data_IF_072925337960
#
_entry.id   IF_072925337960
#
_cell.length_a   1.000
_cell.length_b   1.000
_cell.length_c   1.000
_cell.angle_alpha   90.00
_cell.angle_beta   90.00
_cell.angle_gamma   90.00
#
_symmetry.space_group_name_H-M   'P 1'
#
loop_
_entity.id
_entity.type
_entity.pdbx_description
1 polymer ?
#
# COMPACT_ATOMS: atom_id res chain seq x y z
N UNK A 1 19.47 24.50 -13.62
CA UNK A 1 19.25 23.08 -13.01
C UNK A 1 17.92 22.69 -13.15
N UNK A 2 17.82 22.10 -14.27
CA UNK A 2 16.62 21.23 -14.58
C UNK A 2 16.32 20.25 -13.50
N UNK A 3 15.60 20.64 -12.48
CA UNK A 3 14.62 19.75 -11.53
C UNK A 3 13.90 18.73 -12.34
N UNK A 4 14.21 18.23 -13.53
CA UNK A 4 13.64 17.37 -14.75
C UNK A 4 12.84 16.52 -14.42
N UNK A 5 11.26 16.28 -14.77
CA UNK A 5 10.59 15.54 -14.62
C UNK A 5 10.97 14.24 -14.13
N UNK A 6 11.98 13.56 -14.40
CA UNK A 6 12.53 12.07 -14.03
C UNK A 6 13.04 12.44 -12.85
N UNK A 7 13.33 13.53 -12.40
CA UNK A 7 13.63 13.38 -10.20
C UNK A 7 12.42 13.69 -9.91
N UNK A 8 11.30 13.89 -10.49
CA UNK A 8 9.74 13.70 -9.75
C UNK A 8 9.29 12.62 -9.88
N UNK A 9 9.08 11.77 -10.75
CA UNK A 9 8.82 10.31 -11.15
C UNK A 9 9.77 9.85 -10.46
N UNK A 10 10.82 9.87 -10.20
CA UNK A 10 11.08 8.99 -9.34
C UNK A 10 11.29 9.52 -7.82
N UNK A 11 10.65 10.54 -7.13
CA UNK A 11 10.47 10.79 -6.16
C UNK A 11 8.72 10.35 -6.07
N UNK A 12 8.45 10.34 -6.78
CA UNK A 12 6.87 10.20 -6.50
C UNK A 12 6.70 8.31 -6.77
N UNK A 13 7.59 7.70 -7.38
CA UNK A 13 7.43 6.44 -7.37
C UNK A 13 8.00 5.71 -5.93
N UNK A 14 9.24 6.34 -5.21
CA UNK A 14 9.52 6.14 -4.15
C UNK A 14 8.33 6.45 -2.90
N UNK A 15 7.78 7.18 -2.98
CA UNK A 15 6.25 7.75 -2.66
C UNK A 15 5.41 6.49 -2.27
N UNK A 16 5.48 6.36 -3.72
CA UNK A 16 3.94 5.19 -3.91
C UNK A 16 4.82 3.63 -3.71
N UNK A 17 6.07 3.25 -3.55
CA UNK A 17 6.76 1.92 -3.17
C UNK A 17 6.81 2.07 -1.59
N UNK A 18 6.84 3.13 -0.94
CA UNK A 18 6.90 3.35 0.52
C UNK A 18 5.67 3.25 1.34
N UNK A 19 4.65 4.00 0.73
CA UNK A 19 2.97 3.39 1.26
C UNK A 19 2.56 1.72 0.94
N UNK A 20 3.10 1.42 -0.27
CA UNK A 20 2.80 0.11 -0.81
C UNK A 20 3.60 -0.85 0.64
N UNK A 21 4.40 -0.67 0.66
CA UNK A 21 5.58 -1.72 1.92
C UNK A 21 4.49 -1.63 3.66
N UNK A 22 4.25 -0.12 3.71
CA UNK A 22 3.37 0.43 5.12
C UNK A 22 2.22 -0.33 4.87
N UNK A 23 1.53 -0.50 3.80
CA UNK A 23 0.25 -1.26 3.30
C UNK A 23 0.79 -3.28 4.09
N UNK A 24 1.53 -3.53 3.37
CA UNK A 24 2.07 -4.74 3.55
C UNK A 24 2.19 -4.99 4.88
N UNK A 25 2.67 -4.21 5.50
CA UNK A 25 2.94 -3.75 7.39
C UNK A 25 1.86 -4.27 8.45
N UNK A 26 0.69 -3.06 7.53
CA UNK A 26 -0.36 -3.52 8.20
C UNK A 26 -1.67 -4.72 8.20
N UNK A 27 -1.29 -5.46 6.39
CA UNK A 27 -1.47 -6.54 6.00
C UNK A 27 -1.27 -7.39 7.38
N UNK A 28 0.51 -7.66 7.15
CA UNK A 28 0.66 -8.98 8.45
C UNK A 28 0.31 -8.47 9.71
N UNK A 29 0.23 -7.19 10.18
CA UNK A 29 -0.22 -6.84 11.30
C UNK A 29 -1.59 -7.35 12.07
N UNK A 30 -2.91 -7.02 10.49
CA UNK A 30 -3.93 -8.19 10.66
C UNK A 30 -4.13 -9.78 10.51
N UNK A 31 -3.41 -9.81 9.74
CA UNK A 31 -3.43 -11.54 9.73
C UNK A 31 -2.38 -11.92 11.25
N UNK A 32 -1.92 -11.18 11.38
CA UNK A 32 -1.71 -11.67 13.25
C UNK A 32 -2.32 -11.64 14.03
N UNK A 33 -3.17 -10.35 14.27
CA UNK A 33 -4.24 -10.72 15.22
C UNK A 33 -4.73 -11.76 14.68
N UNK A 34 -5.61 -11.86 13.55
CA UNK A 34 -6.57 -12.71 13.13
C UNK A 34 -6.39 -14.48 13.65
N UNK A 35 -4.89 -14.94 13.51
CA UNK A 35 -4.37 -15.81 14.41
C UNK A 35 -4.50 -15.62 15.61
N UNK A 36 -4.32 -14.75 16.12
CA UNK A 36 -4.15 -14.72 17.88
C UNK A 36 -5.83 -14.33 18.14
N UNK A 37 -6.75 -14.19 17.47
CA UNK A 37 -8.27 -14.70 17.72
C UNK A 37 -8.54 -15.87 17.48
N UNK A 38 -8.12 -17.19 16.74
CA UNK A 38 -8.22 -18.20 16.52
C UNK A 38 -7.10 -19.41 16.99
N UNK A 39 -6.29 -18.99 17.86
CA UNK A 39 -5.24 -19.41 18.97
C UNK A 39 -6.57 -19.29 20.37
N UNK A 40 -6.94 -18.31 20.65
CA UNK A 40 -7.82 -17.94 21.64
C UNK A 40 -9.46 -18.35 21.89
N UNK A 41 -9.61 -18.72 20.31
CA UNK A 41 -10.98 -19.66 20.10
C UNK A 41 -11.06 -21.17 20.72
N UNK A 42 -9.91 -21.88 20.49
CA UNK A 42 -9.00 -23.14 20.32
C UNK A 42 -8.81 -23.04 22.31
N UNK A 43 -7.97 -21.92 22.81
CA UNK A 43 -8.19 -22.63 24.08
C UNK A 43 -8.72 -22.30 24.82
N UNK A 44 -9.84 -22.03 24.66
CA UNK A 44 -11.61 -21.47 24.99
C UNK A 44 -12.26 -22.82 25.25
N UNK A 45 -12.02 -23.20 23.81
CA UNK A 45 -12.61 -24.54 24.00
C UNK A 45 -12.36 -25.76 25.18
N UNK A 46 -10.50 -25.95 24.95
CA UNK A 46 -9.80 -26.33 25.50
C UNK A 46 -10.12 -26.41 27.16
N UNK A 47 -10.16 -25.40 27.71
CA UNK A 47 -11.04 -24.73 28.53
C UNK A 47 -12.22 -24.67 29.07
N UNK A 48 -13.01 -25.42 28.47
CA UNK A 48 -14.19 -25.36 28.73
C UNK A 48 -14.51 -26.88 29.09
N UNK A 49 -14.09 -27.60 28.09
CA UNK A 49 -14.09 -29.03 28.36
C UNK A 49 -13.29 -29.46 29.60
N UNK A 50 -12.39 -29.08 29.82
CA UNK A 50 -11.58 -29.09 31.40
C UNK A 50 -12.98 -28.42 32.29
N UNK A 51 -13.61 -27.75 32.41
CA UNK A 51 -14.19 -27.62 33.57
C UNK A 51 -15.33 -28.17 33.81
N UNK A 52 -15.82 -28.65 32.15
CA UNK A 52 -16.98 -29.72 32.04
C UNK A 52 -16.85 -30.56 32.99
N UNK A 53 -15.56 -31.04 32.81
CA UNK A 53 -15.06 -32.28 33.52
C UNK A 53 -14.69 -32.52 34.89
N UNK A 54 -14.79 -31.24 35.32
CA UNK A 54 -14.72 -30.99 37.06
C UNK A 54 -15.50 -30.39 37.74
N UNK A 55 -16.47 -30.49 37.86
CA UNK A 55 -17.88 -29.16 38.86
C UNK A 55 -17.33 -28.93 40.10
N UNK A 56 -15.58 -28.68 40.64
CA UNK A 56 -14.93 -28.19 41.33
C UNK A 56 -14.14 -26.79 41.11
N UNK A 57 -14.14 -26.68 39.48
CA UNK A 57 -13.58 -25.90 38.44
C UNK A 57 -14.04 -24.29 38.78
N UNK A 58 -15.62 -24.50 38.80
CA UNK A 58 -16.34 -23.60 38.07
C UNK A 58 -15.96 -21.82 38.48
N UNK A 59 -15.16 -21.71 39.65
CA UNK A 59 -14.80 -20.33 40.16
C UNK A 59 -13.52 -20.31 39.29
N UNK A 60 -12.62 -20.98 38.82
CA UNK A 60 -11.32 -20.85 37.93
C UNK A 60 -12.07 -20.61 36.79
N UNK A 61 -12.57 -21.25 36.35
CA UNK A 61 -13.26 -20.77 34.62
C UNK A 61 -14.08 -19.70 34.56
N UNK A 62 -14.48 -19.12 35.68
CA UNK A 62 -15.32 -17.77 35.75
C UNK A 62 -14.17 -16.54 35.59
N UNK A 63 -13.08 -16.79 36.01
CA UNK A 63 -11.77 -15.77 36.22
C UNK A 63 -11.49 -15.89 34.68
N UNK A 64 -11.09 -16.96 34.11
CA UNK A 64 -10.24 -17.29 33.34
C UNK A 64 -11.61 -16.41 31.76
N UNK A 65 -12.36 -17.00 32.16
CA UNK A 65 -13.65 -16.71 31.03
C UNK A 65 -13.53 -14.97 30.89
N UNK A 66 -13.67 -14.51 31.96
CA UNK A 66 -13.60 -12.76 31.99
C UNK A 66 -12.07 -12.08 31.32
N UNK A 67 -11.55 -12.75 31.64
CA UNK A 67 -9.77 -12.25 31.21
C UNK A 67 -10.22 -12.90 29.41
N UNK A 68 -10.54 -13.65 28.85
CA UNK A 68 -10.91 -14.25 27.05
C UNK A 68 -11.92 -13.39 26.46
N UNK A 69 -12.70 -12.64 27.57
CA UNK A 69 -13.50 -11.51 26.95
C UNK A 69 -12.79 -10.43 26.80
N UNK A 70 -12.30 -10.19 27.61
CA UNK A 70 -11.52 -8.86 27.66
C UNK A 70 -10.61 -8.64 26.52
N UNK A 71 -9.53 -10.21 26.38
CA UNK A 71 -9.14 -10.67 25.62
C UNK A 71 -9.72 -10.56 23.67
N UNK A 72 -10.76 -10.67 23.65
CA UNK A 72 -11.37 -10.87 22.59
C UNK A 72 -11.74 -9.34 22.36
N UNK A 73 -12.12 -8.42 23.01
CA UNK A 73 -12.50 -6.76 23.23
C UNK A 73 -11.25 -6.21 22.04
N UNK A 74 -10.24 -6.42 23.18
CA UNK A 74 -9.33 -5.90 22.76
C UNK A 74 -8.53 -5.74 21.31
N UNK A 75 -8.67 -7.56 21.09
CA UNK A 75 -8.19 -7.59 19.40
C UNK A 75 -9.02 -7.06 18.58
N UNK A 76 -10.37 -7.55 18.83
CA UNK A 76 -11.27 -6.89 17.41
C UNK A 76 -11.24 -5.27 17.51
N UNK A 77 -10.67 -4.69 18.75
CA UNK A 77 -10.16 -3.52 18.86
C UNK A 77 -9.45 -2.73 17.49
N UNK A 78 -8.32 -3.76 18.23
CA UNK A 78 -7.31 -3.54 17.31
C UNK A 78 -7.05 -3.91 15.76
N UNK A 79 -7.73 -4.59 15.49
CA UNK A 79 -8.32 -5.07 14.19
C UNK A 79 -9.07 -3.96 13.47
N UNK A 80 -10.32 -3.43 14.11
CA UNK A 80 -10.74 -2.13 13.86
C UNK A 80 -9.41 -0.81 13.69
N UNK A 81 -8.92 -1.35 14.47
CA UNK A 81 -7.67 0.27 13.88
C UNK A 81 -6.70 0.04 13.25
N UNK A 82 -6.29 -1.20 12.66
CA UNK A 82 -5.87 -1.72 11.76
C UNK A 82 -6.49 -1.57 10.28
N UNK A 83 -7.84 -1.54 10.45
CA UNK A 83 -8.68 -1.45 9.24
C UNK A 83 -8.83 0.03 9.33
N UNK A 84 -9.13 0.97 9.86
CA UNK A 84 -9.14 2.37 9.42
C UNK A 84 -7.68 2.98 9.31
N UNK A 85 -6.22 2.75 9.76
CA UNK A 85 -5.37 2.81 9.33
C UNK A 85 -5.05 2.41 7.86
N UNK A 86 -5.20 0.88 7.54
CA UNK A 86 -5.21 0.85 5.93
C UNK A 86 -6.02 1.10 5.03
N UNK A 87 -7.86 1.77 5.68
CA UNK A 87 -8.25 2.38 4.19
C UNK A 87 -7.47 3.81 3.98
N UNK A 88 -7.30 4.60 5.56
CA UNK A 88 -6.20 5.98 4.90
C UNK A 88 -5.43 6.02 4.07
N UNK A 89 -4.67 4.72 4.33
CA UNK A 89 -3.15 4.23 4.01
C UNK A 89 -3.64 3.98 1.98
N UNK A 90 -4.65 3.52 1.87
CA UNK A 90 -5.10 3.18 0.23
C UNK A 90 -5.45 4.42 -0.49
N UNK A 91 -6.30 5.32 0.19
CA UNK A 91 -6.43 7.24 0.42
C UNK A 91 -5.10 7.28 -0.43
N UNK A 92 -3.78 7.18 0.50
CA UNK A 92 -3.24 7.94 0.18
C UNK A 92 -2.43 7.79 -1.11
N UNK A 93 -2.36 6.02 -0.42
CA UNK A 93 -1.75 5.02 -2.24
C UNK A 93 -2.19 5.66 -3.42
N UNK A 94 -3.51 5.82 -3.14
CA UNK A 94 -4.41 6.02 -4.55
C UNK A 94 -4.00 7.58 -5.23
N UNK A 95 -3.83 8.57 -4.22
CA UNK A 95 -3.44 10.30 -4.68
C UNK A 95 -1.67 9.76 -5.08
N UNK A 96 -0.74 9.06 -4.46
CA UNK A 96 0.41 9.01 -4.89
C UNK A 96 0.71 7.98 -6.28
N UNK A 97 -0.17 7.19 -6.48
CA UNK A 97 -0.24 7.15 -8.25
C UNK A 97 -0.76 7.66 -9.09
N UNK A 98 -1.67 8.48 -8.83
CA UNK A 98 -2.75 9.43 -9.19
C UNK A 98 -1.59 10.94 -10.07
N UNK A 99 -0.77 11.25 -8.61
CA UNK A 99 0.63 12.30 -8.92
C UNK A 99 1.69 11.44 -9.58
N UNK A 100 2.30 10.26 -9.42
CA UNK A 100 3.23 9.63 -10.34
C UNK A 100 2.51 9.83 -12.12
N UNK A 101 1.46 9.42 -11.91
CA UNK A 101 0.91 9.21 -13.84
C UNK A 101 0.92 10.53 -13.76
N UNK A 102 0.74 11.50 -13.56
CA UNK A 102 0.39 12.91 -13.87
C UNK A 102 1.84 13.80 -14.13
N UNK A 103 3.33 12.85 -13.76
CA UNK A 103 4.37 13.24 -13.82
C UNK A 103 5.19 12.56 -15.25
N UNK A 104 4.43 11.51 -15.23
CA UNK A 104 4.52 10.10 -16.25
C UNK A 104 4.08 10.60 -17.39
N UNK A 105 2.84 11.59 -17.61
CA UNK A 105 2.11 12.23 -18.58
C UNK A 105 2.77 13.34 -18.87
N UNK A 106 3.18 14.26 -18.25
CA UNK A 106 4.27 15.22 -18.52
C UNK A 106 5.22 14.94 -19.30
N UNK A 107 6.25 13.91 -18.99
CA UNK A 107 7.33 13.66 -18.91
C UNK A 107 7.11 13.42 -20.87
N UNK A 108 6.41 12.53 -21.09
CA UNK A 108 5.99 12.02 -22.15
C UNK A 108 5.70 12.90 -23.32
N UNK A 109 4.46 13.40 -23.20
CA UNK A 109 4.57 14.90 -23.57
C UNK A 109 5.95 15.67 -23.54
N UNK A 110 6.40 15.99 -23.40
CA UNK A 110 7.66 16.71 -23.08
C UNK A 110 8.33 15.87 -24.27
N UNK A 111 8.90 14.58 -24.15
CA UNK A 111 9.58 13.42 -25.18
C UNK A 111 9.12 13.68 -26.34
N UNK A 112 7.78 13.87 -26.47
CA UNK A 112 7.04 13.87 -27.57
C UNK A 112 7.54 15.26 -28.91
N UNK A 113 7.26 16.66 -27.82
CA UNK A 113 7.50 17.60 -28.21
C UNK A 113 8.95 17.60 -28.77
N UNK A 114 9.99 17.17 -28.12
CA UNK A 114 11.48 17.28 -28.42
C UNK A 114 11.79 16.36 -29.85
N UNK A 115 11.03 15.35 -29.25
CA UNK A 115 11.34 14.60 -30.88
C UNK A 115 10.81 14.65 -32.50
N UNK A 116 9.10 15.75 -31.95
CA UNK A 116 8.77 16.31 -32.92
C UNK A 116 9.56 17.64 -33.32
N UNK A 117 10.14 18.30 -32.40
CA UNK A 117 10.79 19.48 -32.55
C UNK A 117 12.65 18.51 -33.60
N UNK A 118 13.29 17.76 -33.41
CA UNK A 118 14.40 17.11 -34.28
C UNK A 118 13.70 16.65 -35.36
N UNK A 119 12.45 15.80 -35.21
CA UNK A 119 12.44 15.43 -37.11
C UNK A 119 12.29 16.48 -37.58
N UNK A 120 11.86 18.01 -37.40
CA UNK A 120 11.54 19.26 -38.49
C UNK A 120 12.47 19.55 -38.76
N UNK A 121 13.13 19.62 -37.46
CA UNK A 121 15.06 20.31 -37.76
C UNK A 121 15.85 19.61 -38.88
N UNK A 122 15.39 18.15 -38.92
CA UNK A 122 16.57 17.30 -39.70
C UNK A 122 15.45 17.07 -40.96
N UNK A 123 14.17 17.43 -41.21
CA UNK A 123 13.52 17.74 -42.79
C UNK A 123 13.93 19.28 -42.95
N UNK A 124 14.12 20.05 -42.46
CA UNK A 124 14.57 21.41 -43.09
C UNK A 124 15.71 21.25 -43.48
N UNK A 125 16.45 20.81 -42.98
CA UNK A 125 17.86 20.52 -43.25
C UNK A 125 18.07 20.08 -44.70
N UNK A 126 17.28 18.30 -44.45
CA UNK A 126 17.29 17.62 -46.16
C UNK A 126 16.84 18.63 -47.18
N UNK A 127 15.77 19.24 -47.13
CA UNK A 127 14.84 20.34 -48.07
C UNK A 127 16.21 21.24 -48.41
N UNK A 128 16.64 21.92 -47.44
CA UNK A 128 18.05 22.81 -48.20
C UNK A 128 18.77 22.23 -48.62
N UNK A 129 18.93 21.12 -48.73
CA UNK A 129 20.60 20.20 -49.49
C UNK A 129 19.79 20.04 -50.49
N UNK A 130 18.54 19.64 -50.59
CA UNK A 130 18.16 18.76 -51.93
C UNK A 130 17.63 20.08 -52.77
N UNK A 131 17.51 21.77 -52.20
CA UNK A 131 17.35 22.74 -52.90
C UNK A 131 19.02 22.86 -53.66
N UNK A 132 19.81 23.17 -52.67
CA UNK A 132 21.57 23.32 -53.03
C UNK A 132 21.64 22.48 -54.29
N UNK A 133 21.47 21.05 -54.62
CA UNK A 133 21.79 20.12 -55.25
C UNK A 133 21.03 20.55 -56.67
N UNK A 134 19.77 20.80 -56.65
CA UNK A 134 19.15 21.14 -58.06
C UNK A 134 19.26 22.25 -58.31
N UNK A 135 19.93 23.07 -57.77
CA UNK A 135 19.96 24.26 -58.60
C UNK A 135 21.24 24.54 -58.97
#
# INVERSE_FOLDING_TARGET
MNRSHESLIRLARFKVEGLQKQMAELDRARGSLGRKADELEQDVQREQEAAAADPQSGAAYGAYAKAVIERRENIKRSLNEVDEQAEAMRADLRAAFEELKKYELLEERRKARDRAAAQKSENDELDEAGSRMAG
#
